data_IF_425520223554
#
_entry.id   IF_425520223554
#
_cell.length_a   1.000
_cell.length_b   1.000
_cell.length_c   1.000
_cell.angle_alpha   90.00
_cell.angle_beta   90.00
_cell.angle_gamma   90.00
#
_symmetry.space_group_name_H-M   'P 1'
#
loop_
_entity.id
_entity.type
_entity.pdbx_description
1 polymer ?
#
# COMPACT_ATOMS: atom_id res chain seq x y z
N UNK A 1 -10.44 -3.01 0.72
CA UNK A 1 -10.42 -4.14 -0.47
C UNK A 1 -12.06 -3.78 -1.06
N UNK A 2 -11.98 -3.74 -2.55
CA UNK A 2 -13.73 -3.68 -3.06
C UNK A 2 -13.68 -2.72 -4.14
N UNK A 3 -12.88 -1.50 -3.78
CA UNK A 3 -12.95 -0.44 -4.49
C UNK A 3 -12.50 -0.73 -5.95
N UNK A 4 -13.68 -0.49 -7.12
CA UNK A 4 -13.57 -1.08 -8.06
C UNK A 4 -13.01 0.02 -9.51
N UNK A 5 -12.61 1.40 -8.84
CA UNK A 5 -12.01 2.09 -9.84
C UNK A 5 -11.32 2.26 -10.27
N UNK A 6 -10.18 1.44 -10.37
CA UNK A 6 -8.82 0.95 -10.69
C UNK A 6 -8.67 -0.29 -11.32
N UNK A 7 -9.76 -1.11 -11.74
CA UNK A 7 -9.67 -2.65 -11.81
C UNK A 7 -9.02 -2.87 -13.61
N UNK A 8 -9.32 -1.80 -14.45
CA UNK A 8 -8.64 -2.15 -15.83
C UNK A 8 -6.97 -1.07 -15.19
N UNK A 9 -6.23 -1.03 -14.33
CA UNK A 9 -5.27 -0.76 -14.30
C UNK A 9 -3.99 -1.55 -13.37
N UNK A 10 -2.72 -1.18 -13.52
CA UNK A 10 -1.46 -2.17 -12.95
C UNK A 10 -1.36 -1.33 -12.14
N UNK A 11 -0.70 -2.07 -11.42
CA UNK A 11 0.18 -0.87 -10.06
C UNK A 11 1.29 -0.92 -11.01
N UNK A 12 1.82 0.45 -10.19
CA UNK A 12 3.26 1.33 -11.42
C UNK A 12 4.61 0.73 -10.24
N UNK A 13 5.12 -0.17 -10.05
CA UNK A 13 6.28 -0.92 -8.85
C UNK A 13 7.43 -0.50 -10.19
N UNK A 14 7.59 0.47 -10.75
CA UNK A 14 8.97 1.25 -11.05
C UNK A 14 9.93 1.99 -9.66
N UNK A 15 10.87 1.52 -10.08
CA UNK A 15 11.58 2.14 -8.94
C UNK A 15 11.50 3.95 -8.60
N UNK A 16 11.45 4.44 -9.70
CA UNK A 16 10.54 6.31 -9.21
C UNK A 16 9.89 5.79 -8.72
N UNK A 17 8.62 4.98 -8.82
CA UNK A 17 7.25 5.35 -8.07
C UNK A 17 7.43 4.69 -6.76
N UNK A 18 8.25 3.67 -6.72
CA UNK A 18 9.15 2.90 -5.17
C UNK A 18 9.24 4.29 -4.39
N UNK A 19 10.78 5.30 -4.93
CA UNK A 19 11.01 6.44 -4.54
C UNK A 19 9.99 7.00 -3.76
N UNK A 20 9.25 7.95 -5.16
CA UNK A 20 8.07 8.58 -4.46
C UNK A 20 7.53 8.32 -3.38
N UNK A 21 6.67 7.07 -3.34
CA UNK A 21 5.86 6.17 -2.21
C UNK A 21 6.95 6.16 -1.11
N UNK A 22 8.13 6.06 -0.92
CA UNK A 22 8.90 6.33 0.21
C UNK A 22 9.11 7.61 0.86
N UNK A 23 9.27 8.72 0.29
CA UNK A 23 9.49 10.09 0.34
C UNK A 23 8.03 10.81 0.76
N UNK A 24 7.07 9.78 0.41
CA UNK A 24 5.90 10.08 0.76
C UNK A 24 5.18 10.07 1.88
N UNK A 25 6.02 8.49 2.64
CA UNK A 25 6.05 8.15 4.18
C UNK A 25 6.33 9.02 4.77
N UNK A 26 7.55 8.86 4.49
CA UNK A 26 8.34 10.00 5.77
C UNK A 26 7.52 11.33 6.09
N UNK A 27 7.07 12.06 4.86
CA UNK A 27 6.24 13.29 4.90
C UNK A 27 5.21 13.05 5.94
N UNK A 28 4.64 12.20 5.92
CA UNK A 28 3.24 11.38 6.44
C UNK A 28 3.72 11.29 7.47
N UNK A 29 4.23 10.50 7.78
CA UNK A 29 4.99 10.02 9.45
C UNK A 29 5.66 11.07 10.39
N UNK A 30 6.09 12.39 9.81
CA UNK A 30 6.53 13.72 10.14
C UNK A 30 5.46 14.58 10.47
N UNK A 31 4.14 14.31 9.78
CA UNK A 31 3.11 14.88 10.30
C UNK A 31 2.02 14.38 11.25
N UNK A 32 2.13 12.87 11.69
CA UNK A 32 1.29 11.95 12.43
C UNK A 32 2.55 12.08 13.66
N UNK A 33 3.75 12.26 13.98
CA UNK A 33 4.64 12.65 15.03
C UNK A 33 4.07 14.08 15.73
N UNK A 34 3.71 15.33 14.64
CA UNK A 34 3.19 16.68 15.40
C UNK A 34 1.69 16.56 16.10
N UNK A 35 1.10 15.25 16.02
CA UNK A 35 -0.33 14.95 16.60
C UNK A 35 -0.10 14.80 17.75
N UNK A 36 -0.72 15.34 18.69
CA UNK A 36 -0.89 15.01 19.94
C UNK A 36 -2.05 13.63 20.42
N UNK A 37 -1.32 12.83 20.76
CA UNK A 37 -1.99 11.53 20.50
C UNK A 37 -3.29 11.64 21.99
N UNK A 38 -2.77 12.71 23.21
CA UNK A 38 -3.53 12.59 24.31
C UNK A 38 -4.43 13.56 23.94
N UNK A 39 -5.00 14.19 22.83
CA UNK A 39 -6.72 15.04 22.31
C UNK A 39 -7.57 13.92 21.87
N UNK A 40 -6.48 12.47 21.02
CA UNK A 40 -7.70 11.56 20.82
C UNK A 40 -8.25 10.26 21.73
N UNK A 41 -9.48 10.42 21.13
CA UNK A 41 -10.71 9.41 22.46
C UNK A 41 -10.01 8.05 22.30
N UNK A 42 -10.53 6.96 22.65
CA UNK A 42 -9.97 6.10 22.74
C UNK A 42 -9.50 5.03 21.21
N UNK A 43 -11.14 4.88 20.72
CA UNK A 43 -11.05 4.56 19.27
C UNK A 43 -9.67 5.44 18.62
N UNK A 44 -9.39 6.35 18.27
CA UNK A 44 -8.61 7.66 17.66
C UNK A 44 -7.56 6.87 17.81
N UNK A 45 -7.11 7.00 19.69
CA UNK A 45 -5.40 6.53 19.68
C UNK A 45 -5.28 5.18 18.92
N UNK A 46 -6.00 4.34 19.33
CA UNK A 46 -5.75 2.98 18.67
C UNK A 46 -5.76 3.16 16.81
N UNK A 47 -6.44 3.91 16.37
CA UNK A 47 -6.35 3.93 14.75
C UNK A 47 -5.22 4.80 14.81
N UNK A 48 -4.98 5.80 15.41
CA UNK A 48 -3.66 6.76 15.61
C UNK A 48 -2.63 5.60 15.21
N UNK A 49 -2.40 4.56 16.73
CA UNK A 49 -1.16 3.94 16.46
C UNK A 49 -0.97 2.66 15.71
N UNK A 50 -2.40 2.37 14.70
CA UNK A 50 -2.18 1.32 14.02
C UNK A 50 -1.92 1.78 12.53
N UNK A 51 -2.31 3.46 12.67
CA UNK A 51 -2.23 4.31 11.17
C UNK A 51 -0.43 4.70 11.15
N UNK A 52 0.17 5.14 11.92
CA UNK A 52 1.77 5.67 12.34
C UNK A 52 2.47 3.68 12.31
N UNK A 53 2.06 3.03 12.70
CA UNK A 53 3.08 1.65 12.72
C UNK A 53 2.85 1.24 11.37
N UNK A 54 1.87 1.30 10.68
CA UNK A 54 1.84 0.82 9.12
C UNK A 54 3.40 1.75 8.23
N UNK A 55 3.24 3.24 8.43
CA UNK A 55 4.28 4.15 8.01
C UNK A 55 5.43 3.46 8.32
N UNK A 56 6.05 3.27 9.74
CA UNK A 56 6.96 2.86 10.18
C UNK A 56 7.35 1.91 9.81
N UNK A 57 6.80 0.88 9.05
CA UNK A 57 7.16 -0.70 8.79
C UNK A 57 7.11 -0.49 7.35
N UNK A 58 6.71 0.59 6.44
CA UNK A 58 7.00 0.74 5.34
C UNK A 58 8.12 1.52 5.07
N UNK A 59 8.52 2.33 5.94
CA UNK A 59 9.67 2.71 5.81
C UNK A 59 10.98 1.98 6.49
N UNK A 60 10.62 1.17 7.42
CA UNK A 60 11.66 0.52 7.92
C UNK A 60 11.94 -0.81 6.55
N UNK A 61 11.00 -0.90 6.10
CA UNK A 61 10.98 -1.97 5.28
C UNK A 61 12.02 -1.81 3.76
N UNK A 62 12.07 -0.55 3.35
CA UNK A 62 12.08 0.50 2.36
C UNK A 62 13.84 0.28 2.60
N UNK A 63 14.22 0.34 3.73
CA UNK A 63 15.91 -0.52 3.71
C UNK A 63 16.70 -1.14 3.46
N UNK A 64 15.39 -2.40 3.35
CA UNK A 64 16.04 -3.99 3.09
C UNK A 64 15.74 -4.12 1.67
N UNK A 65 15.97 -3.15 0.58
CA UNK A 65 15.44 -3.34 -0.75
C UNK A 65 14.85 -4.25 -1.21
N UNK A 66 13.62 -4.85 -0.43
CA UNK A 66 12.94 -6.14 -1.39
C UNK A 66 12.24 -6.11 -2.49
N UNK A 67 12.19 -4.89 -3.48
CA UNK A 67 11.97 -4.39 -4.14
C UNK A 67 12.64 -4.45 -5.51
N UNK A 68 14.07 -4.72 -5.11
CA UNK A 68 15.13 -5.31 -6.04
C UNK A 68 14.80 -7.15 -6.26
N UNK A 69 14.28 -7.40 -5.50
CA UNK A 69 13.87 -8.56 -5.68
C UNK A 69 12.30 -9.03 -6.18
N UNK A 70 12.08 -8.83 -7.36
CA UNK A 70 10.65 -8.78 -7.69
C UNK A 70 9.42 -9.82 -8.20
N UNK A 71 10.52 -10.91 -7.87
CA UNK A 71 9.90 -12.54 -8.32
C UNK A 71 10.62 -13.14 -7.13
N UNK A 72 9.56 -13.85 -6.71
CA UNK A 72 9.61 -15.44 -5.55
C UNK A 72 8.38 -16.55 -5.81
N UNK A 73 8.72 -17.16 -4.70
CA UNK A 73 7.41 -18.36 -5.08
C UNK A 73 6.03 -17.76 -4.49
N UNK A 74 6.51 -16.89 -3.62
CA UNK A 74 4.69 -16.09 -3.20
C UNK A 74 4.40 -14.77 -3.79
N UNK A 75 4.94 -14.67 -4.74
CA UNK A 75 4.52 -13.05 -5.65
C UNK A 75 5.33 -12.77 -6.68
N UNK A 76 5.60 -11.67 -7.35
CA UNK A 76 6.05 -11.01 -8.57
C UNK A 76 5.04 -11.19 -10.05
N UNK A 77 5.49 -10.98 -10.60
CA UNK A 77 4.70 -10.85 -12.22
C UNK A 77 4.11 -11.97 -12.70
N UNK A 78 4.71 -13.12 -12.55
CA UNK A 78 4.56 -14.43 -12.76
C UNK A 78 3.06 -14.96 -12.33
N UNK A 79 2.24 -14.11 -10.84
CA UNK A 79 1.62 -14.71 -10.22
C UNK A 79 0.40 -13.98 -10.74
N UNK A 80 0.81 -12.49 -11.56
CA UNK A 80 -0.37 -11.56 -11.83
C UNK A 80 -1.35 -11.92 -12.34
N UNK A 81 -1.56 -13.16 -12.76
CA UNK A 81 -2.77 -14.01 -13.37
C UNK A 81 -3.96 -13.95 -12.18
N UNK A 82 -3.53 -14.74 -10.99
CA UNK A 82 -3.94 -14.55 -9.86
C UNK A 82 -5.20 -13.61 -9.90
N UNK A 83 -5.06 -12.12 -10.18
CA UNK A 83 -5.60 -11.01 -10.08
C UNK A 83 -7.32 -11.27 -10.33
N UNK A 84 -7.59 -12.44 -11.22
CA UNK A 84 -8.66 -12.30 -12.40
C UNK A 84 -9.22 -13.49 -11.18
N UNK A 85 -9.11 -13.76 -10.20
CA UNK A 85 -9.90 -14.56 -9.01
C UNK A 85 -11.07 -13.48 -8.35
N UNK A 86 -10.39 -12.29 -8.04
CA UNK A 86 -10.74 -11.50 -7.35
C UNK A 86 -11.44 -10.30 -7.93
N UNK A 87 -11.27 -9.87 -9.70
CA UNK A 87 -11.89 -9.12 -10.37
C UNK A 87 -13.24 -9.45 -10.80
N UNK A 88 -14.18 -8.63 -9.98
CA UNK A 88 -15.79 -9.43 -10.29
C UNK A 88 -16.09 -9.46 -11.83
N UNK A 89 -16.67 -10.15 -12.35
CA UNK A 89 -16.77 -10.75 -13.97
C UNK A 89 -18.83 -11.03 -13.70
N UNK A 90 -19.32 -9.92 -13.79
CA UNK A 90 -20.56 -9.75 -13.47
C UNK A 90 -21.75 -8.83 -14.50
N UNK A 91 -20.93 -8.55 -15.13
CA UNK A 91 -21.74 -7.15 -15.93
C UNK A 91 -20.81 -7.30 -17.48
N UNK A 92 -21.16 -6.51 -18.52
CA UNK A 92 -20.26 -6.09 -19.82
C UNK A 92 -18.81 -5.45 -19.19
N UNK A 93 -19.08 -4.51 -18.66
CA UNK A 93 -17.84 -3.23 -18.12
C UNK A 93 -17.14 -3.93 -18.01
N UNK A 94 -16.96 -5.28 -16.58
CA UNK A 94 -15.59 -6.04 -15.99
C UNK A 94 -14.88 -6.99 -17.29
N UNK A 95 -15.47 -7.24 -18.16
CA UNK A 95 -14.47 -7.29 -19.70
C UNK A 95 -14.20 -6.62 -20.55
N UNK A 96 -14.66 -5.07 -20.36
CA UNK A 96 -13.63 -4.17 -20.99
C UNK A 96 -12.05 -3.92 -20.62
#
# INVERSE_FOLDING_TARGET
>A
MGDLRFNTEWSDNSIKKIKLNYEHNLKILEKLNNIDINDLNYENRINYKLFKKQYENSIESHSYETYLMPFSHRGGIQLQHETTSILPLRKTQHYL
#
